data_IF_477241413807
#
_entry.id   IF_477241413807
#
_cell.length_a   1.000
_cell.length_b   1.000
_cell.length_c   1.000
_cell.angle_alpha   90.00
_cell.angle_beta   90.00
_cell.angle_gamma   90.00
#
_symmetry.space_group_name_H-M   'P 1'
#
loop_
_entity.id
_entity.type
_entity.pdbx_description
1 polymer ?
#
# COMPACT_ATOMS: atom_id res chain seq x y z
N UNK A 1 -6.36 -2.37 -4.89
CA UNK A 1 -6.94 -3.05 -4.13
C UNK A 1 -8.32 -1.67 -3.46
N UNK A 2 -9.44 -1.84 -2.44
CA UNK A 2 -10.53 -1.02 -2.07
C UNK A 2 -10.68 -1.37 -1.37
N UNK A 3 -10.43 -0.83 0.44
CA UNK A 3 -10.80 -1.70 1.59
C UNK A 3 -12.07 -1.29 2.16
N UNK A 4 -12.42 -2.16 2.66
CA UNK A 4 -13.93 -2.28 3.32
C UNK A 4 -14.00 -1.25 4.77
N UNK A 5 -14.16 -0.26 4.39
CA UNK A 5 -14.51 0.68 5.56
C UNK A 5 -15.72 0.11 6.83
N UNK A 6 -15.38 -0.27 7.97
CA UNK A 6 -16.73 -0.54 8.76
C UNK A 6 -16.93 1.01 9.37
N UNK A 7 -18.08 0.41 9.93
CA UNK A 7 -18.90 1.62 10.52
C UNK A 7 -17.97 2.24 11.57
N UNK A 8 -17.03 2.08 12.46
CA UNK A 8 -16.20 2.10 13.60
C UNK A 8 -14.92 3.10 13.14
N UNK A 9 -15.11 3.05 11.54
CA UNK A 9 -13.55 4.04 10.99
C UNK A 9 -14.04 5.08 11.25
N UNK A 10 -12.58 5.82 12.11
CA UNK A 10 -12.85 7.02 12.12
C UNK A 10 -11.42 7.81 11.78
N UNK A 11 -10.71 7.23 11.01
CA UNK A 11 -9.73 7.58 10.36
C UNK A 11 -10.37 8.48 8.98
N UNK A 12 -9.64 10.03 8.94
CA UNK A 12 -9.95 10.55 7.55
C UNK A 12 -9.75 9.40 6.42
N UNK A 13 -10.72 9.82 5.40
CA UNK A 13 -10.70 8.65 4.19
C UNK A 13 -10.28 9.15 3.31
N UNK A 14 -9.93 11.14 3.40
CA UNK A 14 -9.30 11.31 2.37
C UNK A 14 -8.41 12.57 2.50
N UNK A 15 -7.24 12.92 2.07
CA UNK A 15 -6.41 14.14 2.05
C UNK A 15 -6.71 15.48 1.08
N UNK A 16 -6.67 16.58 1.25
CA UNK A 16 -6.89 17.36 0.58
C UNK A 16 -5.33 18.26 0.01
N UNK A 17 -4.98 18.59 -1.14
CA UNK A 17 -3.91 19.03 -1.48
C UNK A 17 -3.94 19.69 -2.88
N UNK A 18 -3.90 21.40 -2.76
CA UNK A 18 -3.82 22.11 -3.95
C UNK A 18 -5.65 21.84 -4.01
N UNK A 19 -6.53 21.86 -3.05
CA UNK A 19 -7.90 21.96 -3.74
C UNK A 19 -8.25 20.70 -4.61
N UNK A 20 -7.27 19.27 -4.49
CA UNK A 20 -7.73 18.10 -5.30
C UNK A 20 -7.93 17.15 -3.62
N UNK A 21 -9.15 16.27 -3.60
CA UNK A 21 -9.51 14.84 -2.24
C UNK A 21 -8.62 13.91 -3.40
N UNK A 22 -7.52 13.78 -2.67
CA UNK A 22 -7.06 12.06 -2.91
C UNK A 22 -7.34 11.40 -1.09
N UNK A 23 -8.11 10.09 -1.98
CA UNK A 23 -8.19 8.85 -1.30
C UNK A 23 -7.28 8.95 -0.61
N UNK A 24 -7.21 8.23 0.74
CA UNK A 24 -5.98 7.86 1.41
C UNK A 24 -5.54 6.23 1.04
N UNK A 25 -4.18 5.87 1.24
CA UNK A 25 -3.84 4.55 0.89
C UNK A 25 -3.12 3.97 1.78
N UNK A 26 -3.15 2.78 1.65
CA UNK A 26 -2.59 1.85 2.40
C UNK A 26 -1.99 0.39 2.00
N UNK A 27 -0.46 0.01 2.47
CA UNK A 27 0.17 -0.91 1.95
C UNK A 27 0.10 -1.63 3.07
N UNK A 28 -0.61 -3.19 2.29
CA UNK A 28 -0.50 -4.35 3.73
C UNK A 28 0.61 -5.05 2.79
N UNK A 29 1.27 -5.94 3.91
CA UNK A 29 2.07 -6.93 4.00
C UNK A 29 1.35 -8.09 4.74
N UNK A 30 1.39 -9.16 4.11
CA UNK A 30 1.18 -10.53 4.52
C UNK A 30 2.40 -11.29 5.23
N UNK A 31 2.17 -11.35 6.41
CA UNK A 31 3.85 -12.53 7.30
C UNK A 31 3.77 -13.80 6.59
N UNK A 32 3.02 -14.25 6.39
CA UNK A 32 2.96 -15.87 6.34
C UNK A 32 2.18 -17.05 7.15
N UNK A 33 2.05 -16.01 8.44
CA UNK A 33 1.21 -17.27 8.77
C UNK A 33 -0.65 -17.22 8.33
N UNK A 34 -1.23 -18.44 8.83
CA UNK A 34 -2.66 -18.66 8.76
C UNK A 34 -3.38 -17.81 10.11
N UNK A 35 -4.50 -18.15 10.24
CA UNK A 35 -5.42 -17.46 10.95
C UNK A 35 -5.08 -17.87 12.55
N UNK A 36 -4.67 -18.95 12.52
CA UNK A 36 -4.01 -19.87 13.82
C UNK A 36 -3.05 -19.24 14.11
N UNK A 37 -2.09 -17.79 13.53
CA UNK A 37 -0.69 -17.99 13.98
C UNK A 37 -0.01 -19.11 13.39
N UNK A 38 -0.01 -20.34 13.07
CA UNK A 38 0.82 -21.07 12.08
C UNK A 38 1.52 -20.02 11.24
N UNK A 39 2.89 -20.65 11.00
CA UNK A 39 3.43 -20.44 9.61
C UNK A 39 2.54 -21.55 8.09
N UNK A 40 2.33 -20.48 7.07
CA UNK A 40 2.09 -21.68 5.71
C UNK A 40 3.51 -22.28 5.38
N UNK A 41 3.21 -23.78 5.14
CA UNK A 41 4.49 -24.06 3.92
C UNK A 41 5.02 -23.31 3.16
N UNK A 42 4.08 -23.08 2.28
CA UNK A 42 4.50 -22.03 1.72
C UNK A 42 4.25 -20.51 1.94
N UNK A 43 5.43 -19.96 1.99
CA UNK A 43 5.21 -18.20 2.84
C UNK A 43 5.73 -17.24 2.21
N UNK A 44 5.61 -15.70 2.41
CA UNK A 44 6.43 -14.78 1.28
C UNK A 44 7.12 -14.45 2.48
N UNK A 45 8.55 -13.61 1.64
CA UNK A 45 9.44 -13.27 2.14
C UNK A 45 9.11 -11.94 2.73
N UNK A 46 8.26 -12.30 3.92
CA UNK A 46 6.96 -10.91 4.01
C UNK A 46 8.34 -9.03 4.77
N UNK A 47 9.37 -9.73 5.35
CA UNK A 47 10.68 -8.81 5.02
C UNK A 47 11.24 -8.20 4.35
N UNK A 48 11.25 -8.53 2.95
CA UNK A 48 12.08 -7.97 1.66
C UNK A 48 10.44 -7.07 1.31
N UNK A 49 9.43 -8.01 1.22
CA UNK A 49 7.99 -7.20 0.64
C UNK A 49 7.92 -6.18 1.55
N UNK A 50 8.36 -5.70 2.61
CA UNK A 50 8.02 -4.76 3.50
C UNK A 50 9.06 -3.98 3.25
N UNK A 51 10.08 -3.80 2.63
CA UNK A 51 10.80 -2.66 2.41
C UNK A 51 10.47 -1.94 0.91
N UNK A 52 9.61 -2.77 0.07
CA UNK A 52 9.19 -2.36 -0.70
C UNK A 52 7.90 -1.63 -0.38
N UNK A 53 7.14 -2.20 0.76
CA UNK A 53 5.84 -1.33 1.02
C UNK A 53 6.05 0.26 1.97
N UNK A 54 7.27 0.14 2.83
CA UNK A 54 7.76 1.45 3.33
C UNK A 54 8.32 2.13 1.88
N UNK A 55 9.04 1.77 1.00
CA UNK A 55 9.16 2.74 0.10
C UNK A 55 8.42 3.40 -0.54
N UNK A 56 7.05 2.62 -0.76
CA UNK A 56 6.10 3.30 -1.81
C UNK A 56 5.18 3.91 -0.47
N UNK A 57 5.26 4.21 0.84
CA UNK A 57 4.51 4.62 1.76
C UNK A 57 5.01 5.79 2.02
N UNK A 58 6.67 6.11 1.88
CA UNK A 58 7.34 6.54 2.45
C UNK A 58 7.80 7.74 1.29
N UNK A 59 7.35 7.38 -0.65
CA UNK A 59 7.22 8.12 -1.31
C UNK A 59 6.14 9.02 -1.80
N UNK A 60 5.11 8.15 -1.35
CA UNK A 60 3.29 9.09 -1.41
C UNK A 60 3.81 9.99 -0.53
N UNK A 61 4.08 9.76 0.74
CA UNK A 61 4.00 10.80 2.17
C UNK A 61 4.71 12.07 1.36
N UNK A 62 5.98 11.68 0.85
CA UNK A 62 6.65 12.37 0.56
C UNK A 62 6.35 13.53 -1.01
N UNK A 63 5.56 13.26 -1.86
CA UNK A 63 4.24 13.54 -2.57
C UNK A 63 3.41 14.22 -2.05
N UNK A 64 2.79 13.95 -1.28
CA UNK A 64 1.54 14.63 -0.71
C UNK A 64 0.85 14.25 0.86
N UNK A 65 1.66 14.98 1.87
CA UNK A 65 1.48 14.40 3.42
C UNK A 65 0.49 14.18 4.00
N UNK A 66 0.58 12.75 4.78
CA UNK A 66 -0.62 12.03 4.91
C UNK A 66 -1.57 11.07 4.00
N UNK A 67 -1.28 11.13 2.34
CA UNK A 67 -1.73 10.42 1.88
C UNK A 67 -1.74 8.87 1.98
N UNK A 68 -0.69 8.45 2.35
CA UNK A 68 -0.55 6.76 2.67
C UNK A 68 -0.01 6.61 4.10
N UNK A 69 -1.16 5.52 4.95
CA UNK A 69 -0.96 5.17 6.08
C UNK A 69 -0.05 4.72 6.42
N UNK A 70 0.53 3.93 7.41
CA UNK A 70 1.56 3.15 7.62
C UNK A 70 1.38 1.71 7.22
N UNK A 71 2.73 1.17 6.77
CA UNK A 71 2.40 -0.22 6.36
C UNK A 71 1.82 -1.07 7.61
N UNK A 72 0.64 -1.70 7.10
CA UNK A 72 -0.05 -2.50 7.84
C UNK A 72 0.47 -4.20 7.59
N UNK A 73 1.14 -4.89 8.51
CA UNK A 73 1.31 -6.27 8.46
C UNK A 73 0.61 -7.31 9.37
N UNK A 74 -0.31 -8.37 8.43
CA UNK A 74 -1.29 -8.95 8.76
C UNK A 74 -0.87 -10.68 8.70
N UNK A 75 -1.71 -11.46 9.68
CA UNK A 75 -1.66 -12.72 8.93
C UNK A 75 -2.24 -12.89 7.56
N UNK A 76 -1.10 -13.94 6.94
CA UNK A 76 -1.88 -14.41 5.50
C UNK A 76 -1.06 -14.45 4.74
N UNK A 77 -0.91 -14.65 3.26
CA UNK A 77 -0.21 -14.52 2.37
C UNK A 77 -0.45 -13.37 1.52
N UNK A 78 -1.70 -13.01 0.89
CA UNK A 78 -1.93 -12.43 -0.02
C UNK A 78 -1.09 -12.24 -1.43
N UNK A 79 -0.68 -13.53 -2.20
CA UNK A 79 0.08 -13.77 -3.09
C UNK A 79 1.09 -13.48 -3.01
N UNK A 80 1.57 -12.75 -1.80
CA UNK A 80 2.84 -12.27 -2.06
C UNK A 80 4.18 -13.23 -1.96
N UNK A 81 4.00 -14.48 -2.01
CA UNK A 81 5.02 -15.54 -1.99
C UNK A 81 5.17 -15.65 -3.29
N UNK A 82 4.42 -14.86 -4.09
CA UNK A 82 4.96 -15.49 -5.49
C UNK A 82 6.52 -14.40 -5.94
N UNK A 83 6.65 -13.41 -5.31
CA UNK A 83 7.74 -12.66 -5.56
C UNK A 83 8.29 -11.83 -4.05
N UNK A 84 9.50 -11.74 -3.72
CA UNK A 84 10.32 -10.69 -2.87
C UNK A 84 10.35 -9.28 -3.13
N UNK A 85 9.21 -8.99 -4.09
CA UNK A 85 8.41 -7.55 -4.71
C UNK A 85 7.46 -7.45 -4.53
N UNK A 86 6.63 -8.04 -3.67
CA UNK A 86 5.31 -8.43 -3.61
C UNK A 86 4.38 -7.34 -2.53
N UNK A 87 3.67 -6.22 -2.88
CA UNK A 87 2.69 -5.58 -2.04
C UNK A 87 1.27 -5.34 -2.37
N UNK A 88 0.58 -5.41 -1.62
CA UNK A 88 -0.95 -5.01 -2.33
C UNK A 88 -1.11 -3.33 -1.03
N UNK A 89 -2.02 -2.64 -2.38
CA UNK A 89 -1.82 -1.61 -2.15
C UNK A 89 -3.53 -1.22 -1.74
N UNK A 90 -3.90 -0.80 -1.08
CA UNK A 90 -5.48 -0.40 -0.54
C UNK A 90 -5.48 0.91 -0.95
N UNK A 91 -6.43 1.35 -2.21
CA UNK A 91 -6.49 2.88 -2.91
C UNK A 91 -7.74 3.39 -1.93
N UNK A 92 -8.01 4.01 -0.66
CA UNK A 92 -9.34 4.19 -0.06
C UNK A 92 -9.96 2.42 0.23
N UNK A 93 -11.21 3.20 0.80
CA UNK A 93 -11.50 2.10 1.21
C UNK A 93 -13.45 2.67 0.52
N UNK A 94 -14.72 1.91 0.85
CA UNK A 94 -15.81 1.84 -0.30
C UNK A 94 -16.25 3.27 0.18
N UNK A 95 -16.11 3.99 0.91
CA UNK A 95 -16.48 5.35 1.78
C UNK A 95 -16.24 6.30 0.80
N UNK A 96 -15.13 6.14 -0.08
CA UNK A 96 -14.01 7.20 -0.80
C UNK A 96 -15.34 7.21 -2.16
N UNK A 97 -15.42 8.01 -2.86
CA UNK A 97 -15.85 8.33 -4.17
C UNK A 97 -14.83 7.89 -5.24
N UNK A 98 -14.99 7.60 -6.39
CA UNK A 98 -14.60 7.22 -7.39
C UNK A 98 -13.43 8.51 -7.98
N UNK A 99 -13.80 9.73 -7.92
CA UNK A 99 -12.69 10.65 -8.05
C UNK A 99 -11.77 10.91 -7.31
N UNK A 100 -12.19 10.45 -5.93
CA UNK A 100 -11.02 10.69 -4.82
C UNK A 100 -10.04 9.43 -5.26
N UNK A 101 -10.39 8.57 -5.18
CA UNK A 101 -9.83 7.03 -5.63
C UNK A 101 -8.81 6.87 -6.74
N UNK A 102 -9.30 7.63 -8.12
CA UNK A 102 -8.62 8.00 -9.06
C UNK A 102 -7.88 8.91 -9.06
N UNK A 103 -7.84 10.15 -8.25
CA UNK A 103 -7.09 11.00 -8.16
C UNK A 103 -5.75 10.69 -7.18
N UNK A 104 -5.75 9.48 -6.20
CA UNK A 104 -4.65 8.78 -5.45
C UNK A 104 -4.10 8.06 -6.77
N UNK A 105 -4.54 7.47 -7.60
CA UNK A 105 -3.83 6.62 -8.59
C UNK A 105 -2.04 7.13 -9.45
N UNK A 106 -2.60 9.00 -9.57
CA UNK A 106 -1.46 9.53 -10.29
C UNK A 106 -0.46 9.60 -9.39
N UNK A 107 -0.29 10.27 -8.15
CA UNK A 107 1.01 10.31 -7.21
C UNK A 107 1.45 8.17 -7.11
N UNK A 108 0.25 7.45 -7.01
CA UNK A 108 0.58 6.38 -6.75
C UNK A 108 1.81 6.26 -7.94
N UNK A 109 1.17 6.10 -8.98
CA UNK A 109 2.04 5.46 -10.42
C UNK A 109 3.04 6.15 -10.52
N UNK A 110 3.09 7.46 -10.11
CA UNK A 110 4.59 8.28 -10.33
C UNK A 110 5.63 7.82 -9.39
N UNK A 111 5.41 7.44 -8.19
CA UNK A 111 5.89 6.89 -6.74
C UNK A 111 6.70 5.73 -7.20
N UNK A 112 5.90 4.81 -7.85
CA UNK A 112 6.21 3.25 -8.29
C UNK A 112 6.94 3.40 -9.40
N UNK A 113 6.37 4.22 -10.92
CA UNK A 113 7.42 4.56 -11.65
C UNK A 113 9.30 4.63 -11.33
N UNK A 114 8.88 5.75 -10.37
CA UNK A 114 10.25 6.48 -9.90
C UNK A 114 11.10 4.78 -9.15
N UNK A 115 10.54 4.33 -8.25
CA UNK A 115 11.61 3.46 -7.60
C UNK A 115 11.83 2.00 -8.63
N UNK A 116 10.85 2.44 -9.64
CA UNK A 116 11.41 1.11 -10.93
C UNK A 116 12.77 1.37 -11.43
N UNK A 117 12.33 2.90 -11.67
CA UNK A 117 13.38 3.81 -12.79
C UNK A 117 14.88 3.66 -11.81
N UNK A 118 14.88 4.04 -10.80
CA UNK A 118 16.03 3.24 -9.38
C UNK A 118 16.52 2.18 -9.31
N UNK A 119 15.39 1.07 -9.50
CA UNK A 119 16.12 0.21 -9.28
C UNK A 119 17.23 -0.14 -10.38
N UNK A 120 16.44 -0.27 -12.11
CA UNK A 120 17.05 0.11 -13.42
C UNK A 120 18.22 0.46 -13.30
N UNK A 121 18.35 1.51 -12.68
CA UNK A 121 19.76 2.59 -12.39
C UNK A 121 20.59 2.02 -11.87
N UNK A 122 20.38 1.01 -10.72
CA UNK A 122 20.99 0.11 -9.91
C UNK A 122 21.72 -1.17 -10.59
N UNK A 123 20.81 -1.80 -11.06
CA UNK A 123 21.31 -2.98 -11.99
C UNK A 123 22.22 -3.03 -12.81
N UNK A 124 22.80 -1.70 -13.55
CA UNK A 124 23.78 -1.59 -14.86
C UNK A 124 24.97 -1.17 -14.23
#
# INVERSE_FOLDING_TARGET
>A
HRDAASSRNTNPSCVTANGIKYARMMVLIGNGKGSNGNSFSIKPNWKENYKLAQAVTDGLNAEIPGICRDVMVKNGRYNQHMSENAVLIEVGHNKNTLEEAVNAAKPLAKVIAGLLLSDESKGV
#
